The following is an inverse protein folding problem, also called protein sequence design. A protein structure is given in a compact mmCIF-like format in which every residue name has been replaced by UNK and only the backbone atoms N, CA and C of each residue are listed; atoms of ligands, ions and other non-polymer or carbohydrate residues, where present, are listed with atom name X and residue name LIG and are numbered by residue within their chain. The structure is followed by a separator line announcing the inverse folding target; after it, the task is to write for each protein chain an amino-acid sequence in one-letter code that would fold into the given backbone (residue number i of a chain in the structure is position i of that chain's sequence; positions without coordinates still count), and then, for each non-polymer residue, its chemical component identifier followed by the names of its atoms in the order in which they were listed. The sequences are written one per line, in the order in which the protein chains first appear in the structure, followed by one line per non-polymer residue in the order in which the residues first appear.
data_IF_145236600516
#
_entry.id   IF_145236600516
#
_cell.length_a   1.000
_cell.length_b   1.000
_cell.length_c   1.000
_cell.angle_alpha   90.00
_cell.angle_beta   90.00
_cell.angle_gamma   90.00
#
_symmetry.space_group_name_H-M   'P 1'
#
loop_
_entity.id
_entity.type
_entity.pdbx_description
1 polymer ?
#
# COMPACT_ATOMS: atom_id res chain seq x y z
N UNK A 1 -10.37 11.69 9.63
CA UNK A 1 -9.76 11.87 8.34
C UNK A 1 -11.48 12.18 7.71
N UNK A 2 -11.27 13.84 6.53
CA UNK A 2 -12.34 14.28 6.25
C UNK A 2 -12.25 13.30 4.84
N UNK A 3 -13.36 13.35 3.78
CA UNK A 3 -13.43 13.12 2.56
C UNK A 3 -12.79 13.33 1.53
N UNK A 4 -12.22 15.16 1.56
CA UNK A 4 -11.58 15.51 0.76
C UNK A 4 -10.01 15.21 0.94
N UNK A 5 -9.85 15.07 2.62
CA UNK A 5 -8.34 14.88 2.34
C UNK A 5 -7.70 13.09 2.44
N UNK A 6 -8.89 12.30 2.28
CA UNK A 6 -8.71 10.87 2.01
C UNK A 6 -8.72 10.62 0.73
N UNK A 7 -9.60 11.70 -0.37
CA UNK A 7 -9.32 11.76 -1.88
C UNK A 7 -7.86 11.78 -1.96
N UNK A 8 -7.88 12.98 -1.64
CA UNK A 8 -6.14 13.55 -2.13
C UNK A 8 -4.90 12.84 -1.50
N UNK A 9 -5.34 12.11 -0.52
CA UNK A 9 -4.34 10.50 -0.39
C UNK A 9 -4.53 9.79 -1.27
N UNK A 10 -5.53 9.80 -1.69
CA UNK A 10 -6.00 8.22 -2.60
C UNK A 10 -5.16 8.84 -3.99
N UNK A 11 -5.65 10.41 -4.57
CA UNK A 11 -4.97 10.61 -5.83
C UNK A 11 -3.36 10.59 -6.01
N UNK A 12 -2.65 10.95 -4.16
CA UNK A 12 -1.19 10.19 -4.56
C UNK A 12 -0.77 9.21 -4.83
N UNK A 13 -1.65 8.27 -4.27
CA UNK A 13 -1.84 6.90 -4.15
C UNK A 13 -1.43 6.06 -5.83
N UNK A 14 -2.56 7.12 -6.94
CA UNK A 14 -2.54 6.28 -8.42
C UNK A 14 -1.00 6.58 -8.88
N UNK A 15 0.11 7.59 -8.76
CA UNK A 15 0.94 7.44 -9.49
C UNK A 15 1.80 6.49 -9.49
N UNK A 16 2.05 5.71 -7.80
CA UNK A 16 2.47 4.94 -7.19
C UNK A 16 1.97 3.88 -7.75
N UNK A 17 0.80 3.43 -8.20
CA UNK A 17 -0.31 2.39 -8.24
C UNK A 17 -0.33 2.26 -10.36
N UNK A 18 0.32 3.32 -10.85
CA UNK A 18 0.16 3.11 -12.63
C UNK A 18 1.50 2.78 -12.51
N UNK A 19 2.79 3.01 -11.64
CA UNK A 19 4.10 2.93 -11.66
C UNK A 19 4.48 1.40 -11.76
N UNK A 20 3.80 0.81 -10.56
CA UNK A 20 3.64 -0.36 -10.01
C UNK A 20 3.28 -1.40 -11.17
N UNK A 21 1.57 -1.32 -11.45
CA UNK A 21 1.73 -1.80 -12.98
C UNK A 21 1.86 -2.05 -14.51
N UNK A 22 2.74 -0.65 -14.29
CA UNK A 22 3.75 -1.04 -15.52
C UNK A 22 5.13 -1.77 -15.16
N UNK A 23 5.37 -1.53 -13.57
CA UNK A 23 6.56 -2.28 -13.14
C UNK A 23 6.62 -4.19 -13.19
N UNK A 24 5.59 -4.17 -12.87
CA UNK A 24 4.91 -5.74 -12.73
C UNK A 24 4.01 -6.11 -13.06
N UNK A 25 3.56 -6.20 -14.62
CA UNK A 25 1.86 -6.16 -14.57
C UNK A 25 1.26 -7.50 -14.20
N UNK A 26 1.62 -8.76 -14.40
CA UNK A 26 1.43 -9.83 -14.38
C UNK A 26 2.00 -10.69 -13.03
N UNK A 27 2.36 -10.15 -11.57
CA UNK A 27 2.88 -10.66 -10.77
C UNK A 27 3.23 -10.02 -9.66
N UNK A 28 3.81 -10.34 -7.97
CA UNK A 28 4.57 -10.38 -7.18
C UNK A 28 5.33 -8.91 -7.20
N UNK A 29 5.68 -8.16 -6.23
CA UNK A 29 6.28 -6.93 -6.24
C UNK A 29 7.83 -7.17 -5.25
N UNK A 30 8.00 -8.86 -5.79
CA UNK A 30 9.00 -9.33 -5.23
C UNK A 30 10.46 -8.28 -4.79
N UNK A 31 11.19 -7.87 -6.08
CA UNK A 31 12.31 -6.82 -6.13
C UNK A 31 12.03 -5.48 -6.11
N UNK A 32 10.72 -5.11 -5.86
CA UNK A 32 10.30 -3.66 -6.25
C UNK A 32 10.64 -2.95 -5.37
N UNK A 33 12.01 -2.11 -5.96
CA UNK A 33 12.00 -0.91 -5.12
C UNK A 33 11.23 0.05 -4.77
N UNK A 34 10.95 0.20 -3.32
CA UNK A 34 9.91 1.52 -2.84
C UNK A 34 11.36 2.54 -2.17
N UNK A 35 11.03 3.81 -2.57
CA UNK A 35 11.56 4.95 -2.34
C UNK A 35 10.90 5.33 -1.04
N UNK A 36 11.34 6.29 -0.24
CA UNK A 36 10.99 6.75 0.91
C UNK A 36 9.24 7.44 1.08
N UNK A 37 9.64 8.09 -0.37
CA UNK A 37 8.00 8.62 -0.72
C UNK A 37 7.32 7.73 -1.11
N UNK A 38 7.45 6.63 -1.78
CA UNK A 38 6.39 5.68 -1.93
C UNK A 38 6.26 4.88 -0.68
N UNK A 39 6.96 4.68 0.45
CA UNK A 39 6.75 4.40 1.92
C UNK A 39 5.48 4.82 2.10
N UNK A 40 6.05 6.50 2.34
CA UNK A 40 4.94 7.93 2.72
C UNK A 40 3.58 7.45 2.84
N UNK A 41 3.10 7.37 0.95
CA UNK A 41 2.29 7.20 0.34
C UNK A 41 1.48 6.25 0.63
N UNK A 42 1.87 4.61 1.02
CA UNK A 42 1.70 3.53 1.08
C UNK A 42 1.33 3.42 2.67
N UNK A 43 1.85 4.72 3.69
CA UNK A 43 1.23 4.40 4.94
C UNK A 43 -0.31 5.18 5.32
N UNK A 44 -0.07 6.39 4.10
CA UNK A 44 -1.19 7.44 3.99
C UNK A 44 -2.44 6.05 3.67
N UNK A 45 -1.88 5.83 2.40
CA UNK A 45 -2.75 4.66 1.76
C UNK A 45 -3.54 3.89 2.90
N UNK A 46 -2.81 3.10 4.07
CA UNK A 46 -3.12 2.27 5.13
C UNK A 46 -3.97 3.23 6.17
N UNK A 47 -3.51 4.00 6.64
CA UNK A 47 -4.29 4.98 7.36
C UNK A 47 -5.61 5.43 6.79
N UNK A 48 -6.11 5.63 5.54
CA UNK A 48 -7.16 5.86 4.67
C UNK A 48 -8.07 4.50 4.95
N UNK A 49 -7.04 3.18 4.99
CA UNK A 49 -8.66 2.27 4.78
C UNK A 49 -8.99 1.48 6.40
N UNK A 50 -8.13 2.20 7.47
CA UNK A 50 -7.78 1.81 8.90
C UNK A 50 -8.60 3.20 9.61
N UNK A 51 -9.02 3.97 8.83
CA UNK A 51 -9.89 5.19 9.71
C UNK A 51 -11.54 4.56 9.12
N UNK A 52 -12.00 4.63 10.61
CA UNK A 52 -13.58 4.16 10.98
C UNK A 52 -14.85 5.20 10.26
N UNK A 53 -14.09 6.41 9.99
CA UNK A 53 -14.84 7.11 9.64
C UNK A 53 -15.27 6.86 7.82
N UNK A 54 -13.97 6.92 7.51
CA UNK A 54 -13.93 6.88 5.87
C UNK A 54 -13.59 5.12 5.39
N UNK A 55 -13.60 4.28 6.54
CA UNK A 55 -13.68 2.77 6.15
C UNK A 55 -14.86 1.98 6.21
N UNK A 56 -15.64 3.04 6.50
CA UNK A 56 -17.56 2.19 6.25
C UNK A 56 -17.86 1.78 5.06
N UNK A 57 -18.80 0.86 5.02
CA UNK A 57 -19.29 0.47 4.44
C UNK A 57 -19.48 0.72 2.83
N UNK A 58 -18.98 0.60 2.03
CA UNK A 58 -19.40 0.91 0.52
C UNK A 58 -18.45 2.82 -0.03
N UNK A 59 -18.71 3.44 1.45
CA UNK A 59 -17.76 4.61 1.67
C UNK A 59 -16.28 4.62 0.89
N UNK A 60 -15.71 3.35 1.26
CA UNK A 60 -14.33 3.84 0.57
C UNK A 60 -13.98 3.20 -0.87
N UNK A 61 -15.25 2.42 -1.36
CA UNK A 61 -15.17 2.23 -3.11
C UNK A 61 -15.51 3.50 -3.35
N UNK A 62 -16.46 4.50 -2.67
CA UNK A 62 -17.13 5.62 -3.58
C UNK A 62 -15.18 6.72 -3.36
N UNK A 63 -14.68 6.61 -1.92
CA UNK A 63 -13.11 7.32 -2.44
C UNK A 63 -12.38 6.75 -3.21
N UNK A 64 -12.61 5.88 -3.70
CA UNK A 64 -11.67 5.11 -4.76
C UNK A 64 -12.12 5.67 -6.00
N UNK A 65 -13.44 5.63 -6.40
CA UNK A 65 -13.91 5.86 -7.87
C UNK A 65 -13.56 7.39 -7.91
N UNK A 66 -14.07 8.25 -6.88
CA UNK A 66 -13.56 10.09 -6.69
C UNK A 66 -12.40 9.85 -7.04
N UNK A 67 -10.86 8.70 -6.53
CA UNK A 67 -9.67 9.40 -6.96
C UNK A 67 -9.50 8.57 -7.93
N UNK A 68 -10.31 8.15 -9.15
CA UNK A 68 -10.13 7.85 -9.99
C UNK A 68 -9.20 6.61 -10.21
N UNK A 69 -9.13 5.76 -8.96
CA UNK A 69 -8.36 4.47 -8.70
C UNK A 69 -9.19 3.46 -9.59
N UNK A 70 -8.22 2.87 -10.02
CA UNK A 70 -9.41 1.21 -11.04
C UNK A 70 -9.23 0.12 -9.92
N UNK A 71 -9.78 -1.07 -9.61
CA UNK A 71 -9.25 -2.57 -9.26
C UNK A 71 -7.96 -2.95 -9.40
N UNK A 72 -7.52 -2.52 -10.78
CA UNK A 72 -6.12 -3.52 -10.66
C UNK A 72 -4.93 -2.10 -10.09
N UNK A 73 -5.41 -1.15 -10.18
CA UNK A 73 -4.60 -0.12 -9.10
C UNK A 73 -4.76 -0.16 -7.93
N UNK A 74 -5.57 -0.46 -7.11
CA UNK A 74 -6.15 -0.66 -5.82
C UNK A 74 -5.74 -1.74 -5.48
N UNK A 75 -5.48 -3.14 -6.31
CA UNK A 75 -4.57 -4.50 -5.98
C UNK A 75 -3.26 -4.48 -5.79
N UNK A 76 -2.82 -3.53 -6.81
CA UNK A 76 -0.93 -3.18 -6.80
C UNK A 76 -1.09 -2.66 -5.62
N UNK A 77 -1.62 -1.43 -5.37
CA UNK A 77 -1.30 -1.16 -3.71
C UNK A 77 -1.20 -1.82 -2.73
N UNK A 78 -2.40 -2.29 -2.93
CA UNK A 78 -2.56 -3.53 -1.77
C UNK A 78 -1.27 -4.60 -2.11
N UNK A 79 -0.59 -4.94 -3.09
CA UNK A 79 0.26 -5.82 -3.04
C UNK A 79 1.83 -5.18 -2.38
N UNK A 80 2.02 -3.75 -2.83
CA UNK A 80 2.76 -3.41 -1.86
C UNK A 80 2.86 -2.91 -0.75
N UNK A 81 1.63 -2.59 -0.29
CA UNK A 81 1.33 -2.79 1.64
C UNK A 81 1.77 -3.83 1.62
N UNK A 82 1.56 -5.16 1.55
CA UNK A 82 1.87 -6.64 2.04
C UNK A 82 3.60 -6.72 1.98
N UNK A 83 3.87 -6.47 0.61
CA UNK A 83 5.09 -6.30 0.34
C UNK A 83 6.05 -5.53 1.69
N UNK A 84 5.52 -4.07 2.13
CA UNK A 84 6.27 -3.57 3.11
C UNK A 84 5.98 -4.31 4.48
N UNK A 85 4.72 -4.72 4.52
CA UNK A 85 4.38 -5.63 6.14
C UNK A 85 5.43 -6.58 6.01
N UNK A 86 6.13 -7.19 4.72
CA UNK A 86 6.46 -8.33 5.00
C UNK A 86 7.57 -8.51 5.48
N UNK A 87 8.38 -7.21 4.79
CA UNK A 87 9.72 -6.65 4.80
C UNK A 87 9.93 -6.52 6.39
N UNK A 88 9.14 -5.64 6.98
CA UNK A 88 9.24 -5.06 8.52
C UNK A 88 8.87 -5.99 9.46
N UNK A 89 8.26 -7.21 9.21
CA UNK A 89 7.86 -8.22 10.44
C UNK A 89 8.78 -9.57 10.09
N UNK A 90 8.66 -9.78 8.40
CA UNK A 90 9.70 -11.32 8.47
C UNK A 90 11.21 -11.21 8.04
N UNK A 91 11.33 -9.47 8.12
CA UNK A 91 13.06 -9.17 8.43
C UNK A 91 13.71 -9.01 9.60
N UNK A 92 12.36 -9.30 10.65
CA UNK A 92 12.92 -9.31 11.86
C UNK A 92 12.97 -10.68 12.83
N UNK A 93 12.44 -11.49 11.76
CA UNK A 93 12.43 -12.80 12.78
C UNK A 93 13.34 -13.62 11.89
N UNK A 94 14.05 -13.56 10.50
CA UNK A 94 15.35 -13.87 9.77
C UNK A 94 16.72 -13.38 10.68
N UNK A 95 16.22 -12.24 11.75
CA UNK A 95 17.81 -11.68 12.59
C UNK A 95 17.75 -12.48 13.86
N UNK A 96 16.94 -13.63 13.99
CA UNK A 96 16.61 -14.16 15.71
C UNK A 96 16.55 -15.39 15.52
N UNK A 97 17.26 -15.82 14.32
CA UNK A 97 17.39 -17.25 14.48
C UNK A 97 18.95 -17.93 13.49
N UNK A 98 19.93 -18.28 14.59
CA UNK A 98 21.18 -18.41 14.54
C UNK A 98 22.45 -17.70 15.16
N UNK A 99 22.20 -17.59 16.50
CA UNK A 99 23.58 -18.02 17.37
C UNK A 99 23.02 -19.42 18.56
N UNK A 100 23.15 -20.77 17.79
CA UNK A 100 23.65 -21.39 18.85
C UNK A 100 24.88 -21.83 18.38
N UNK A 101 25.57 -21.39 19.66
CA UNK A 101 27.46 -21.90 19.54
C UNK A 101 27.12 -23.12 20.27
N UNK A 102 27.57 -23.77 19.27
CA UNK A 102 28.57 -25.45 19.18
C UNK A 102 29.70 -25.12 18.89
#
# INVERSE_FOLDING_TARGET
MTNDEAIEILVACKTLAERASTAFPSGLPGNYTLTPEDLRVLQDFTRVQGDPVVAGPGLLNRLFNHAKLTSVEIYKLEQLRRLVFKRRYLGRNASNGYKSSN
#
